data_IF_003087125904
#
_entry.id   IF_003087125904
#
_cell.length_a   1.000
_cell.length_b   1.000
_cell.length_c   1.000
_cell.angle_alpha   90.00
_cell.angle_beta   90.00
_cell.angle_gamma   90.00
#
_symmetry.space_group_name_H-M   'P 1'
#
loop_
_entity.id
_entity.type
_entity.pdbx_description
1 polymer ?
#
# COMPACT_ATOMS: atom_id res chain seq x y z
N UNK A 1 8.36 58.04 60.75
CA UNK A 1 7.74 58.86 59.57
C UNK A 1 7.30 57.99 58.32
N UNK A 2 6.66 59.09 57.11
CA UNK A 2 5.85 58.29 55.98
C UNK A 2 7.14 58.25 55.20
N UNK A 3 6.08 57.21 54.06
CA UNK A 3 5.88 57.11 52.51
C UNK A 3 7.80 56.85 52.05
N UNK A 4 8.13 55.71 51.17
CA UNK A 4 7.21 55.81 49.88
C UNK A 4 8.14 54.28 49.43
N UNK A 5 7.62 54.11 48.39
CA UNK A 5 6.10 53.56 46.90
C UNK A 5 5.96 52.23 46.59
N UNK A 6 4.98 52.27 46.04
CA UNK A 6 4.46 50.93 45.31
C UNK A 6 5.39 50.13 43.76
N UNK A 7 5.00 49.37 43.17
CA UNK A 7 5.29 48.37 42.06
C UNK A 7 5.76 46.95 42.06
N UNK A 8 5.11 46.07 41.70
CA UNK A 8 4.68 45.06 40.82
C UNK A 8 5.41 44.71 39.66
N UNK A 9 6.63 43.97 39.41
CA UNK A 9 6.40 43.17 38.00
C UNK A 9 7.88 42.48 38.21
N UNK A 10 7.43 40.92 38.40
CA UNK A 10 8.49 39.87 38.06
C UNK A 10 8.48 39.64 36.47
N UNK A 11 9.72 40.07 36.14
CA UNK A 11 9.92 39.88 34.74
C UNK A 11 10.05 38.61 34.70
N UNK A 12 9.54 37.41 34.48
CA UNK A 12 9.78 36.18 33.91
C UNK A 12 9.68 36.23 32.20
N UNK A 13 9.81 35.40 31.60
CA UNK A 13 9.59 34.88 30.13
C UNK A 13 10.52 35.29 29.05
N UNK A 14 11.70 35.63 28.76
CA UNK A 14 12.29 35.60 27.32
C UNK A 14 13.20 34.21 27.19
N UNK A 15 12.43 32.92 27.41
CA UNK A 15 12.63 32.21 26.70
C UNK A 15 11.63 31.70 25.68
N UNK A 16 12.47 32.15 24.36
CA UNK A 16 11.32 31.66 23.02
C UNK A 16 10.94 30.04 23.69
N UNK A 17 9.98 29.72 23.45
CA UNK A 17 9.32 28.67 23.05
C UNK A 17 9.45 28.14 21.68
N UNK A 18 9.84 27.84 21.30
CA UNK A 18 10.36 27.38 19.73
C UNK A 18 9.52 26.13 19.77
N UNK A 19 8.60 26.71 19.54
CA UNK A 19 7.60 25.20 19.14
C UNK A 19 7.80 24.77 17.55
N UNK A 20 9.16 23.63 17.80
CA UNK A 20 9.23 22.89 16.38
C UNK A 20 7.99 22.29 16.12
N UNK A 21 6.92 23.42 15.53
CA UNK A 21 6.02 22.35 14.84
C UNK A 21 6.64 21.60 13.79
N UNK A 22 6.74 19.92 14.03
CA UNK A 22 6.74 19.08 13.34
C UNK A 22 5.45 19.09 12.29
N UNK A 23 5.36 19.66 11.60
CA UNK A 23 5.16 19.96 10.15
C UNK A 23 5.60 18.28 8.92
N UNK A 24 5.83 17.39 9.73
CA UNK A 24 6.40 16.19 9.02
C UNK A 24 5.33 15.41 8.43
N UNK A 25 4.20 16.10 7.80
CA UNK A 25 2.77 15.73 6.83
C UNK A 25 4.31 14.31 5.58
N UNK A 26 4.65 13.34 6.34
CA UNK A 26 5.05 12.89 5.78
C UNK A 26 3.58 11.73 4.96
N UNK A 27 3.33 12.34 3.99
CA UNK A 27 1.90 11.87 3.20
C UNK A 27 2.26 10.87 2.87
N UNK A 28 2.28 9.23 3.09
CA UNK A 28 2.63 8.20 2.08
C UNK A 28 1.37 8.23 0.64
N UNK A 29 1.95 7.90 -0.48
CA UNK A 29 1.20 8.18 -1.12
C UNK A 29 0.55 7.31 -0.89
N UNK A 30 -1.23 6.84 -1.56
CA UNK A 30 -1.98 5.79 -2.09
C UNK A 30 -1.31 5.28 -3.23
N UNK A 31 -1.08 3.44 -2.97
CA UNK A 31 -0.51 2.82 -4.18
C UNK A 31 -1.79 2.25 -4.79
N UNK A 32 -1.87 2.26 -6.24
CA UNK A 32 -2.73 1.38 -6.70
C UNK A 32 -2.31 -0.07 -7.22
N UNK A 33 -3.23 -1.08 -6.93
CA UNK A 33 -3.14 -1.90 -7.72
C UNK A 33 -3.51 -2.56 -8.65
N UNK A 34 -4.07 -3.16 -10.00
CA UNK A 34 -4.53 -3.87 -11.46
C UNK A 34 -4.45 -5.10 -11.25
N UNK A 35 -5.31 -5.99 -11.46
CA UNK A 35 -4.90 -7.53 -11.90
C UNK A 35 -6.06 -7.54 -12.86
N UNK A 36 -5.64 -8.36 -13.42
CA UNK A 36 -6.42 -8.71 -14.69
C UNK A 36 -6.14 -10.18 -15.05
N UNK A 37 -6.97 -10.49 -15.40
CA UNK A 37 -6.95 -11.90 -15.81
C UNK A 37 -6.29 -12.54 -17.09
N UNK A 38 -5.07 -13.08 -17.26
CA UNK A 38 -4.94 -13.63 -18.83
C UNK A 38 -4.87 -15.22 -18.47
N UNK A 39 -5.22 -15.74 -17.96
CA UNK A 39 -5.18 -17.07 -17.71
C UNK A 39 -5.35 -17.64 -18.60
N UNK A 40 -4.22 -18.71 -19.37
CA UNK A 40 -4.49 -19.55 -20.49
C UNK A 40 -5.57 -20.69 -20.63
N UNK A 41 -6.53 -20.78 -21.64
CA UNK A 41 -7.88 -21.51 -21.58
C UNK A 41 -9.34 -20.42 -21.71
N UNK A 42 -9.17 -18.92 -21.69
CA UNK A 42 -10.51 -18.42 -20.89
C UNK A 42 -10.82 -18.98 -20.19
N UNK A 43 -10.32 -19.17 -18.79
CA UNK A 43 -10.77 -19.38 -17.12
C UNK A 43 -11.07 -18.13 -16.71
N UNK A 44 -12.17 -18.47 -15.53
CA UNK A 44 -12.35 -17.65 -14.57
C UNK A 44 -11.51 -17.53 -13.35
N UNK A 45 -10.48 -16.53 -13.04
CA UNK A 45 -9.88 -15.90 -12.28
C UNK A 45 -10.51 -16.37 -10.71
N UNK A 46 -10.49 -17.03 -10.04
CA UNK A 46 -11.17 -16.52 -8.31
C UNK A 46 -9.56 -15.71 -7.56
N UNK A 47 -9.53 -14.41 -7.05
CA UNK A 47 -8.65 -13.85 -6.13
C UNK A 47 -8.94 -13.15 -4.96
N UNK A 48 -8.58 -13.71 -4.46
CA UNK A 48 -8.54 -13.32 -2.33
C UNK A 48 -7.07 -12.76 -2.14
N UNK A 49 -7.75 -11.26 -1.50
CA UNK A 49 -6.32 -10.39 -1.50
C UNK A 49 -6.61 -9.92 0.14
N UNK A 50 -5.49 -9.75 1.25
CA UNK A 50 -5.34 -9.70 1.90
C UNK A 50 -3.94 -9.16 2.77
N UNK A 51 -3.95 -8.28 3.57
CA UNK A 51 -2.84 -7.68 4.54
C UNK A 51 -2.97 -8.28 5.96
N UNK A 52 -2.37 -8.02 6.96
CA UNK A 52 -2.66 -8.27 8.43
C UNK A 52 -3.94 -7.54 8.96
N UNK A 53 -4.31 -7.01 8.38
CA UNK A 53 -5.00 -5.67 9.01
C UNK A 53 -6.30 -5.22 8.09
N UNK A 54 -6.23 -5.31 6.86
CA UNK A 54 -7.50 -5.49 6.00
C UNK A 54 -7.25 -6.26 5.20
N UNK A 55 -8.77 -6.86 4.90
CA UNK A 55 -9.27 -8.19 3.80
C UNK A 55 -10.33 -7.39 2.90
N UNK A 56 -9.79 -7.65 1.57
CA UNK A 56 -10.07 -6.99 0.12
C UNK A 56 -11.42 -7.55 -0.13
N UNK A 57 -11.50 -9.07 0.64
CA UNK A 57 -12.37 -9.80 0.20
C UNK A 57 -12.20 -10.79 -1.45
N UNK A 58 -13.08 -11.79 -1.64
CA UNK A 58 -12.68 -12.48 -3.17
C UNK A 58 -13.90 -11.68 -4.06
N UNK A 59 -13.25 -11.59 -4.96
CA UNK A 59 -13.12 -11.67 -6.59
C UNK A 59 -13.06 -12.63 -7.16
N UNK A 60 -14.35 -12.47 -8.86
CA UNK A 60 -14.22 -13.41 -9.42
C UNK A 60 -14.10 -12.63 -10.71
N UNK A 61 -12.85 -13.24 -11.75
CA UNK A 61 -12.74 -12.52 -12.92
C UNK A 61 -12.89 -13.16 -14.21
N UNK A 62 -13.59 -12.85 -14.69
CA UNK A 62 -14.29 -13.44 -16.65
C UNK A 62 -12.79 -13.17 -16.83
N UNK A 63 -12.37 -14.12 -18.00
CA UNK A 63 -11.01 -13.61 -19.39
C UNK A 63 -11.14 -12.40 -19.35
N UNK A 64 -9.76 -11.55 -19.34
CA UNK A 64 -9.48 -10.41 -19.74
C UNK A 64 -10.35 -9.06 -18.79
N UNK A 65 -11.32 -9.66 -18.07
CA UNK A 65 -11.56 -8.79 -17.02
C UNK A 65 -10.57 -8.21 -15.92
N UNK A 66 -10.59 -7.20 -15.69
CA UNK A 66 -9.83 -6.61 -14.59
C UNK A 66 -10.79 -6.07 -13.11
N UNK A 67 -9.85 -6.18 -12.25
CA UNK A 67 -10.15 -5.96 -10.72
C UNK A 67 -9.03 -4.65 -9.99
N UNK A 68 -9.20 -3.46 -9.55
CA UNK A 68 -8.40 -3.08 -9.23
C UNK A 68 -8.83 -2.03 -7.44
N UNK A 69 -7.70 -1.83 -7.05
CA UNK A 69 -7.94 -1.42 -5.56
C UNK A 69 -7.02 -0.36 -5.41
N UNK A 70 -7.04 0.42 -4.20
CA UNK A 70 -6.24 1.37 -3.66
C UNK A 70 -5.36 1.54 -1.92
N UNK A 71 -4.82 1.56 -1.46
CA UNK A 71 -4.15 1.05 -0.35
C UNK A 71 -3.42 2.12 0.06
N UNK A 72 -3.18 2.42 1.42
CA UNK A 72 -1.92 3.27 1.98
C UNK A 72 -0.96 2.34 2.11
N UNK A 73 0.24 2.58 1.52
CA UNK A 73 1.16 1.91 1.82
C UNK A 73 1.74 2.06 3.51
N UNK A 74 1.38 0.93 4.53
CA UNK A 74 1.70 1.10 6.09
C UNK A 74 3.31 0.75 6.17
N UNK A 75 3.95 2.05 7.61
CA UNK A 75 5.40 1.42 7.74
C UNK A 75 5.43 0.34 8.35
N UNK A 76 4.49 -0.31 8.41
CA UNK A 76 4.49 -1.34 9.45
C UNK A 76 4.78 -2.54 8.25
N UNK A 77 6.14 -3.61 7.60
CA UNK A 77 5.78 -3.84 6.26
C UNK A 77 5.19 -5.32 6.13
N UNK A 78 3.83 -5.06 6.54
CA UNK A 78 2.81 -6.51 6.12
C UNK A 78 2.79 -6.62 4.76
N UNK A 79 2.93 -7.74 3.68
CA UNK A 79 2.97 -7.56 2.18
C UNK A 79 1.13 -7.67 2.39
N UNK A 80 0.95 -7.13 1.28
CA UNK A 80 0.01 -7.41 0.57
C UNK A 80 -0.15 -8.84 -0.38
N UNK A 81 -1.09 -9.90 0.17
CA UNK A 81 -0.67 -10.77 -0.40
C UNK A 81 -1.85 -11.25 -0.92
N UNK A 82 -2.05 -12.31 -2.00
CA UNK A 82 -3.51 -12.79 -2.61
C UNK A 82 -3.45 -14.36 -2.89
N UNK A 83 -4.27 -14.70 -2.88
CA UNK A 83 -4.51 -15.96 -3.01
C UNK A 83 -4.99 -16.31 -4.52
N UNK A 84 -4.83 -17.03 -5.40
CA UNK A 84 -5.20 -17.32 -6.70
C UNK A 84 -6.07 -18.24 -7.56
N UNK A 85 -6.65 -18.89 -7.67
CA UNK A 85 -7.44 -20.06 -8.32
C UNK A 85 -8.17 -19.89 -9.58
N UNK A 86 -7.94 -20.86 -10.61
CA UNK A 86 -8.82 -21.11 -11.76
C UNK A 86 -9.03 -22.32 -12.34
N UNK A 87 -9.48 -23.15 -11.09
CA UNK A 87 -9.52 -25.00 -11.19
C UNK A 87 -8.20 -25.97 -11.42
N UNK A 88 -7.32 -25.19 -10.91
CA UNK A 88 -6.12 -26.34 -11.10
C UNK A 88 -5.48 -26.12 -9.59
N UNK A 89 -6.08 -25.46 -8.70
CA UNK A 89 -5.82 -25.20 -7.26
C UNK A 89 -4.86 -23.89 -7.17
N UNK A 90 -5.39 -23.58 -5.64
CA UNK A 90 -4.93 -22.02 -5.45
C UNK A 90 -3.35 -22.16 -5.48
N UNK A 91 -2.58 -20.92 -5.85
CA UNK A 91 -1.59 -20.43 -5.84
C UNK A 91 -1.63 -19.01 -4.98
N UNK A 92 -0.26 -18.71 -4.34
CA UNK A 92 0.23 -17.45 -3.78
C UNK A 92 1.11 -16.23 -4.33
N UNK A 93 0.83 -15.36 -3.92
CA UNK A 93 1.59 -14.21 -4.48
C UNK A 93 1.58 -12.81 -3.73
N UNK A 94 2.80 -11.97 -3.36
CA UNK A 94 2.84 -11.14 -2.66
C UNK A 94 2.69 -9.91 -3.74
N UNK A 95 1.47 -9.57 -3.74
CA UNK A 95 1.47 -8.39 -5.07
C UNK A 95 1.67 -6.93 -4.47
N UNK A 96 2.15 -6.95 -3.23
CA UNK A 96 2.57 -5.28 -2.80
C UNK A 96 3.84 -6.00 -1.59
N UNK A 97 5.03 -5.34 -1.85
CA UNK A 97 6.20 -5.15 -0.30
C UNK A 97 6.87 -3.78 -0.10
N UNK A 98 6.17 -3.49 0.41
CA UNK A 98 6.83 -2.11 0.89
C UNK A 98 8.01 -1.35 1.24
N UNK A 99 9.40 -2.40 0.93
CA UNK A 99 10.32 -2.33 0.85
C UNK A 99 10.66 -2.46 -0.16
N UNK A 100 9.98 -2.99 -1.31
CA UNK A 100 10.49 -3.04 -2.61
C UNK A 100 10.42 -1.88 -3.22
N UNK A 101 11.05 -1.41 -4.02
CA UNK A 101 10.94 0.08 -4.77
C UNK A 101 9.82 -0.14 -5.83
N UNK A 102 8.56 0.30 -5.59
CA UNK A 102 7.92 -0.23 -6.73
C UNK A 102 6.88 1.41 -6.97
N UNK A 103 6.28 0.58 -8.47
CA UNK A 103 4.83 1.75 -8.86
C UNK A 103 4.17 2.28 -8.30
N UNK A 104 3.55 3.19 -8.81
CA UNK A 104 2.74 4.15 -8.01
C UNK A 104 1.22 3.32 -8.63
N UNK A 105 0.81 2.74 -9.92
CA UNK A 105 -0.32 2.20 -10.10
C UNK A 105 0.60 1.04 -10.88
N UNK A 106 0.87 -0.35 -9.91
CA UNK A 106 1.41 -1.60 -10.38
C UNK A 106 -0.34 -2.36 -11.12
N UNK A 107 0.30 -2.66 -12.54
CA UNK A 107 -0.45 -4.10 -13.44
C UNK A 107 0.27 -4.90 -13.41
N UNK A 108 -1.02 -5.80 -12.92
CA UNK A 108 -0.50 -7.62 -12.89
C UNK A 108 -1.60 -7.90 -14.20
N UNK A 109 -0.66 -9.11 -14.91
CA UNK A 109 -1.79 -9.83 -16.05
C UNK A 109 -1.28 -11.17 -14.96
N UNK A 110 -2.76 -12.22 -14.63
CA UNK A 110 -2.47 -13.23 -14.04
C UNK A 110 -2.42 -14.79 -15.66
N UNK A 111 -1.23 -15.73 -15.42
CA UNK A 111 -1.01 -16.24 -16.31
C UNK A 111 -0.71 -17.64 -15.73
N UNK A 112 -0.75 -18.48 -15.95
CA UNK A 112 -0.58 -19.87 -15.55
C UNK A 112 1.01 -19.92 -15.00
N UNK A 113 1.74 -19.59 -15.77
CA UNK A 113 3.07 -19.72 -15.06
C UNK A 113 3.33 -18.32 -13.91
N UNK A 114 2.63 -18.02 -13.89
CA UNK A 114 2.54 -16.38 -12.66
C UNK A 114 2.20 -15.23 -13.00
N UNK A 115 2.32 -14.48 -12.26
CA UNK A 115 1.96 -12.83 -12.53
C UNK A 115 3.12 -12.08 -13.13
N UNK A 116 2.65 -11.31 -14.32
CA UNK A 116 3.33 -10.27 -14.94
C UNK A 116 3.28 -9.10 -14.55
N UNK A 117 4.28 -8.83 -13.83
CA UNK A 117 3.82 -6.42 -13.89
C UNK A 117 4.58 -5.87 -15.29
N UNK A 118 3.08 -5.18 -15.49
CA UNK A 118 4.02 -4.09 -16.51
C UNK A 118 4.80 -2.97 -16.36
N UNK A 119 5.73 -2.86 -17.10
CA UNK A 119 6.44 -2.01 -17.06
C UNK A 119 6.33 -0.90 -17.98
N UNK A 120 7.29 0.35 -18.37
CA UNK A 120 6.70 1.42 -19.43
C UNK A 120 6.42 0.82 -20.83
N UNK A 121 7.42 -0.41 -21.16
CA UNK A 121 7.47 -0.82 -22.51
C UNK A 121 8.09 -2.18 -22.85
N UNK A 122 8.02 -3.26 -21.59
CA UNK A 122 7.88 -4.62 -21.13
C UNK A 122 7.15 -5.19 -19.65
N UNK A 123 7.11 -6.17 -19.80
CA UNK A 123 6.59 -7.16 -18.99
C UNK A 123 7.55 -7.70 -17.45
N UNK A 124 7.48 -7.83 -16.73
CA UNK A 124 8.53 -8.56 -15.62
C UNK A 124 7.69 -9.69 -15.03
N UNK A 125 7.52 -10.88 -15.43
CA UNK A 125 7.28 -11.92 -15.03
C UNK A 125 7.78 -12.81 -13.68
N UNK A 126 7.12 -13.10 -12.50
CA UNK A 126 7.22 -14.07 -11.64
C UNK A 126 6.87 -15.36 -11.83
N UNK A 127 7.46 -16.17 -10.80
CA UNK A 127 7.01 -17.68 -10.20
C UNK A 127 5.86 -17.11 -9.15
N UNK A 128 5.21 -18.52 -8.92
CA UNK A 128 4.04 -18.34 -7.90
C UNK A 128 5.03 -18.69 -6.56
N UNK A 129 4.54 -18.38 -5.62
CA UNK A 129 5.06 -18.77 -4.12
C UNK A 129 4.85 -20.05 -3.74
N UNK A 130 5.99 -20.83 -3.10
CA UNK A 130 5.63 -22.27 -2.53
C UNK A 130 5.42 -22.15 -1.12
#
# INVERSE_FOLDING_TARGET
>A
MREQQHGVLVLLLLLPNIVVTIEGKHVIPKKGVVVTNEVEGERELTIHCKSRVDDLGLHELKPRQSYAWTFYPSFWTFPLYCTMDWGEGARYFDMYIYRKKGCDICRYFIRKRGPCLANKNTETCYDWIE
#
